data_IF_771775696537
#
_entry.id   IF_771775696537
#
_cell.length_a   1.000
_cell.length_b   1.000
_cell.length_c   1.000
_cell.angle_alpha   90.00
_cell.angle_beta   90.00
_cell.angle_gamma   90.00
#
_symmetry.space_group_name_H-M   'P 1'
#
loop_
_entity.id
_entity.type
_entity.pdbx_description
1 polymer ?
#
# COMPACT_ATOMS: atom_id res chain seq x y z
N UNK A 1 -0.46 -25.52 -16.32
CA UNK A 1 0.04 -24.65 -16.07
C UNK A 1 -0.25 -23.33 -16.78
N UNK A 2 -1.74 -23.16 -17.28
CA UNK A 2 -2.72 -22.87 -18.08
C UNK A 2 -4.38 -22.43 -17.55
N UNK A 3 -4.74 -21.68 -17.57
CA UNK A 3 -5.59 -21.19 -17.93
C UNK A 3 -6.34 -19.50 -17.13
N UNK A 4 -5.71 -18.54 -16.40
CA UNK A 4 -5.87 -17.59 -16.32
C UNK A 4 -4.81 -16.73 -16.46
N UNK A 5 -3.74 -16.59 -16.35
CA UNK A 5 -3.05 -15.77 -17.01
C UNK A 5 -2.86 -15.32 -18.48
N UNK A 6 -3.76 -15.87 -19.34
CA UNK A 6 -4.11 -16.32 -20.40
C UNK A 6 -5.16 -15.44 -21.06
N UNK A 7 -5.81 -14.72 -19.95
CA UNK A 7 -7.03 -13.93 -20.34
C UNK A 7 -7.18 -12.29 -20.35
N UNK A 8 -5.80 -11.82 -20.56
CA UNK A 8 -5.70 -10.30 -20.12
C UNK A 8 -5.33 -9.94 -21.69
N UNK A 9 -5.32 -8.86 -21.58
CA UNK A 9 -4.58 -8.31 -22.76
C UNK A 9 -3.32 -8.18 -22.58
N UNK A 10 -2.82 -7.58 -23.86
CA UNK A 10 -1.36 -7.98 -23.84
C UNK A 10 -0.83 -6.57 -23.22
N UNK A 11 -1.63 -5.51 -23.19
CA UNK A 11 -1.06 -4.14 -22.53
C UNK A 11 -0.75 -4.70 -21.04
N UNK A 12 -2.13 -5.36 -20.26
CA UNK A 12 -2.03 -5.68 -19.26
C UNK A 12 -0.84 -6.88 -18.93
N UNK A 13 -0.47 -7.57 -19.65
CA UNK A 13 0.06 -8.56 -19.45
C UNK A 13 2.06 -7.77 -19.41
N UNK A 14 2.01 -6.67 -20.27
CA UNK A 14 3.33 -5.81 -20.39
C UNK A 14 3.51 -5.46 -19.09
N UNK A 15 2.59 -4.69 -18.86
CA UNK A 15 2.43 -4.25 -17.36
C UNK A 15 2.99 -4.93 -16.16
N UNK A 16 2.21 -6.29 -15.99
CA UNK A 16 2.51 -7.58 -15.19
C UNK A 16 3.89 -7.99 -14.98
N UNK A 17 5.08 -7.81 -16.11
CA UNK A 17 6.55 -8.30 -16.55
C UNK A 17 7.21 -7.13 -16.02
N UNK A 18 7.12 -5.77 -16.29
CA UNK A 18 7.39 -4.75 -15.67
C UNK A 18 7.35 -4.33 -14.50
N UNK A 19 5.61 -4.41 -13.40
CA UNK A 19 5.99 -4.47 -11.97
C UNK A 19 6.43 -6.04 -11.53
N UNK A 20 6.79 -6.83 -11.79
CA UNK A 20 6.84 -8.24 -11.54
C UNK A 20 8.52 -8.49 -11.52
N UNK A 21 8.92 -8.67 -12.95
CA UNK A 21 9.98 -9.25 -12.53
C UNK A 21 11.14 -7.98 -13.01
N UNK A 22 11.02 -6.58 -13.56
CA UNK A 22 11.54 -5.08 -13.36
C UNK A 22 12.76 -5.84 -14.58
N UNK A 23 12.25 -6.01 -15.72
CA UNK A 23 13.21 -6.29 -16.62
C UNK A 23 14.41 -4.80 -17.10
N UNK A 24 15.28 -4.65 -17.66
CA UNK A 24 16.29 -3.75 -17.70
C UNK A 24 15.16 -2.36 -18.23
N UNK A 25 14.70 -2.60 -19.37
CA UNK A 25 14.02 -1.85 -19.94
C UNK A 25 12.67 -1.34 -19.71
N UNK A 26 12.33 -0.41 -18.62
CA UNK A 26 11.14 -0.27 -17.83
C UNK A 26 10.68 0.75 -18.28
N UNK A 27 9.73 1.12 -18.61
CA UNK A 27 8.81 2.28 -19.05
C UNK A 27 9.74 3.87 -18.00
N UNK A 28 9.66 4.86 -19.29
CA UNK A 28 10.46 5.74 -18.68
C UNK A 28 9.41 6.91 -18.03
N UNK A 29 7.51 6.54 -18.17
CA UNK A 29 7.29 7.29 -17.85
C UNK A 29 6.11 6.35 -16.71
N UNK A 30 5.26 7.29 -16.42
CA UNK A 30 4.55 6.71 -15.33
C UNK A 30 3.23 5.69 -15.95
N UNK A 31 3.54 4.61 -15.83
CA UNK A 31 2.80 3.99 -16.47
C UNK A 31 1.56 3.07 -15.68
N UNK A 32 1.16 3.73 -14.57
CA UNK A 32 0.55 3.32 -13.65
C UNK A 32 -0.64 3.34 -14.71
N UNK A 33 -1.99 2.01 -14.81
CA UNK A 33 -3.39 1.93 -14.88
C UNK A 33 -4.16 0.89 -13.45
N UNK A 34 -4.81 2.21 -13.09
CA UNK A 34 -5.78 1.22 -12.23
C UNK A 34 -6.07 0.16 -12.17
N UNK A 35 -6.45 -0.15 -13.48
CA UNK A 35 -7.28 -1.72 -13.86
C UNK A 35 -6.34 -3.10 -13.51
N UNK A 36 -4.81 -2.69 -14.07
CA UNK A 36 -3.63 -3.30 -14.26
C UNK A 36 -3.15 -3.85 -12.96
N UNK A 37 -2.98 -2.36 -12.04
CA UNK A 37 -2.82 -2.10 -10.29
C UNK A 37 -3.98 -3.43 -9.76
N UNK A 38 -4.82 -3.60 -10.29
CA UNK A 38 -5.85 -4.62 -9.21
C UNK A 38 -5.51 -5.64 -10.04
N UNK A 39 -5.56 -5.84 -11.12
CA UNK A 39 -5.34 -7.54 -11.67
C UNK A 39 -3.59 -7.86 -11.33
N UNK A 40 -2.90 -6.89 -10.96
CA UNK A 40 -1.47 -7.37 -10.29
C UNK A 40 -2.05 -7.92 -8.80
N UNK A 41 -3.01 -6.83 -8.29
CA UNK A 41 -3.23 -7.41 -7.13
C UNK A 41 -3.77 -8.71 -6.69
N UNK A 42 -4.91 -8.89 -8.16
CA UNK A 42 -5.72 -10.62 -8.22
C UNK A 42 -4.51 -11.38 -8.18
N UNK A 43 -3.63 -10.97 -9.00
CA UNK A 43 -2.48 -12.28 -9.12
C UNK A 43 -1.93 -12.68 -8.30
N UNK A 44 -1.68 -11.75 -7.38
CA UNK A 44 -0.88 -11.97 -5.92
C UNK A 44 -1.22 -12.63 -5.45
N UNK A 45 -2.79 -12.22 -5.01
CA UNK A 45 -3.97 -12.97 -4.08
C UNK A 45 -3.93 -14.52 -4.74
N UNK A 46 -4.12 -14.90 -5.66
CA UNK A 46 -4.15 -16.12 -6.25
C UNK A 46 -3.22 -16.66 -5.86
N UNK A 47 -1.41 -16.08 -6.37
CA UNK A 47 -0.36 -17.01 -6.28
C UNK A 47 -0.05 -17.37 -4.37
N UNK A 48 -0.72 -16.44 -4.04
CA UNK A 48 -0.32 -16.63 -2.47
C UNK A 48 -1.29 -17.85 -2.08
N UNK A 49 -2.52 -17.93 -2.22
CA UNK A 49 -3.33 -19.17 -1.98
C UNK A 49 -2.94 -20.10 -2.64
N UNK A 50 -2.60 -20.27 -3.57
CA UNK A 50 -1.61 -21.30 -4.12
C UNK A 50 -0.58 -21.89 -3.55
N UNK A 51 0.78 -21.03 -3.12
CA UNK A 51 1.35 -21.02 -2.22
C UNK A 51 1.68 -21.43 -1.08
N UNK A 52 0.24 -21.28 -0.44
CA UNK A 52 -0.15 -22.06 0.69
C UNK A 52 -0.19 -23.49 0.52
N UNK A 53 -0.28 -24.37 -0.42
CA UNK A 53 -0.41 -25.73 -0.68
C UNK A 53 1.10 -26.43 -0.40
N UNK A 54 2.27 -25.65 -0.80
CA UNK A 54 3.58 -25.84 -0.99
C UNK A 54 3.91 -25.92 0.24
N UNK A 55 3.54 -25.03 1.23
CA UNK A 55 4.28 -25.13 2.28
C UNK A 55 4.37 -25.71 3.58
N UNK A 56 5.29 -25.92 4.53
CA UNK A 56 4.89 -26.79 5.75
C UNK A 56 3.75 -26.12 6.84
N UNK A 57 3.41 -27.07 7.23
CA UNK A 57 2.32 -26.46 8.76
C UNK A 57 2.77 -24.80 9.49
N UNK A 58 4.08 -24.93 9.67
CA UNK A 58 4.38 -23.43 10.63
C UNK A 58 4.08 -22.51 9.83
N UNK A 59 4.54 -22.77 8.52
CA UNK A 59 4.59 -21.28 7.52
C UNK A 59 3.29 -21.43 6.78
N UNK A 60 2.60 -22.21 7.15
CA UNK A 60 1.06 -22.01 6.66
C UNK A 60 0.65 -20.78 7.29
N UNK A 61 0.92 -20.95 8.67
CA UNK A 61 -0.06 -20.04 9.59
C UNK A 61 0.42 -18.51 8.86
N UNK A 62 1.69 -18.01 8.87
CA UNK A 62 2.29 -16.87 8.52
C UNK A 62 1.83 -16.52 6.94
N UNK A 63 1.91 -17.48 6.00
CA UNK A 63 0.89 -17.33 4.55
C UNK A 63 -0.08 -16.99 4.55
N UNK A 64 -0.73 -17.22 6.18
CA UNK A 64 -2.39 -17.18 6.16
C UNK A 64 -2.91 -15.50 6.44
N UNK A 65 -1.79 -15.55 7.42
CA UNK A 65 -1.97 -14.04 7.68
C UNK A 65 -1.44 -13.27 6.64
N UNK A 66 -0.65 -13.38 5.70
CA UNK A 66 -0.48 -12.79 4.68
C UNK A 66 -1.43 -12.63 3.36
N UNK A 67 -2.37 -13.84 3.36
CA UNK A 67 -3.27 -13.72 2.96
C UNK A 67 -4.77 -12.87 2.95
N UNK A 68 -4.80 -12.93 4.15
CA UNK A 68 -5.69 -12.02 5.37
C UNK A 68 -5.31 -10.53 4.77
N UNK A 69 -4.56 -10.43 5.14
CA UNK A 69 -3.54 -8.88 4.89
C UNK A 69 -4.22 -8.86 3.14
N UNK A 70 -3.60 -9.18 2.33
CA UNK A 70 -3.37 -9.07 1.02
C UNK A 70 -5.49 -9.21 0.90
N UNK A 71 -6.07 -9.64 1.60
CA UNK A 71 -7.87 -9.73 1.06
C UNK A 71 -8.01 -8.72 2.07
N UNK A 72 -7.85 -8.33 2.74
CA UNK A 72 -8.33 -6.95 3.45
C UNK A 72 -8.20 -5.65 2.53
N UNK A 73 -6.55 -5.88 2.30
CA UNK A 73 -6.48 -4.33 1.16
C UNK A 73 -7.36 -4.49 0.05
N UNK A 74 -7.64 -5.61 -0.38
CA UNK A 74 -8.67 -5.74 -1.72
C UNK A 74 -10.41 -5.34 -1.05
N UNK A 75 -10.57 -5.60 0.04
CA UNK A 75 -11.58 -5.15 0.34
C UNK A 75 -12.04 -3.91 0.87
N UNK A 76 -10.96 -3.04 1.35
CA UNK A 76 -11.43 -1.68 1.38
C UNK A 76 -10.64 -1.09 0.25
N UNK A 77 -9.95 -1.27 -0.79
CA UNK A 77 -9.82 -0.40 -1.99
C UNK A 77 -10.99 -0.50 -2.88
N UNK A 78 -11.55 0.70 -3.16
CA UNK A 78 -12.16 0.83 -4.13
C UNK A 78 -11.45 -0.15 -5.58
N UNK A 79 -12.29 -0.43 -6.36
CA UNK A 79 -11.96 -0.83 -7.95
C UNK A 79 -11.98 0.11 -8.50
N UNK A 80 -12.68 1.21 -8.63
CA UNK A 80 -12.93 2.61 -9.72
C UNK A 80 -12.07 3.21 -9.67
N UNK A 81 -11.65 3.99 -8.54
CA UNK A 81 -10.56 4.88 -9.00
C UNK A 81 -9.35 4.75 -7.65
N UNK A 82 -8.95 3.37 -6.76
CA UNK A 82 -8.18 3.18 -6.26
C UNK A 82 -7.77 3.56 -4.82
N UNK A 83 -9.12 4.52 -4.46
CA UNK A 83 -9.63 4.96 -3.10
C UNK A 83 -9.91 4.40 -1.88
N UNK A 84 -9.42 4.31 -0.71
CA UNK A 84 -10.47 3.70 0.68
C UNK A 84 -11.60 3.92 0.75
N UNK A 85 -12.17 2.76 0.28
CA UNK A 85 -13.74 2.56 1.20
C UNK A 85 -13.87 2.71 2.62
N UNK A 86 -15.03 4.15 2.88
CA UNK A 86 -14.77 3.99 4.29
C UNK A 86 -15.61 3.30 4.99
N UNK A 87 -16.71 3.10 4.38
CA UNK A 87 -17.50 1.56 4.93
C UNK A 87 -17.01 0.43 5.37
N UNK A 88 -15.99 -0.20 4.23
CA UNK A 88 -14.98 -1.29 4.27
C UNK A 88 -14.13 -1.05 5.37
N UNK A 89 -13.48 -0.09 5.37
CA UNK A 89 -12.73 0.61 6.13
C UNK A 89 -12.75 0.38 7.93
N UNK A 90 -14.47 0.54 8.38
CA UNK A 90 -14.88 0.69 9.15
C UNK A 90 -15.52 -0.95 9.77
N UNK A 91 -15.71 -1.35 9.07
CA UNK A 91 -15.70 -2.86 8.81
C UNK A 91 -14.64 -3.50 9.22
N UNK A 92 -13.53 -3.36 8.37
CA UNK A 92 -12.02 -3.86 9.07
C UNK A 92 -12.02 -3.61 10.26
N UNK A 93 -11.67 -2.14 10.89
CA UNK A 93 -11.22 -2.00 11.97
C UNK A 93 -12.50 -2.36 13.11
N UNK A 94 -13.74 -2.84 12.97
CA UNK A 94 -14.34 -3.66 13.52
C UNK A 94 -14.10 -5.12 13.94
N UNK A 95 -13.84 -5.42 13.13
CA UNK A 95 -13.30 -7.11 12.83
C UNK A 95 -12.03 -7.10 13.70
N UNK A 96 -11.14 -6.27 12.98
CA UNK A 96 -10.26 -6.21 14.24
C UNK A 96 -10.12 -6.14 15.63
N UNK A 97 -11.15 -5.29 16.33
CA UNK A 97 -11.64 -5.73 17.27
C UNK A 97 -12.07 -6.94 18.25
N UNK A 98 -12.01 -7.59 17.29
CA UNK A 98 -12.29 -8.83 17.55
C UNK A 98 -11.41 -10.04 17.16
N UNK A 99 -10.56 -9.94 16.28
CA UNK A 99 -9.66 -11.33 16.09
C UNK A 99 -8.61 -11.16 17.35
N UNK A 100 -7.85 -11.83 17.51
CA UNK A 100 -6.74 -11.90 18.58
C UNK A 100 -5.53 -11.50 17.66
N UNK A 101 -5.64 -11.75 16.32
CA UNK A 101 -4.43 -11.36 15.45
C UNK A 101 -4.66 -10.28 14.04
N UNK A 102 -5.00 -9.78 13.61
CA UNK A 102 -5.22 -8.90 12.49
C UNK A 102 -4.52 -7.99 12.04
N UNK A 103 -4.41 -7.64 10.61
CA UNK A 103 -3.41 -6.44 10.03
C UNK A 103 -3.97 -5.88 8.75
N UNK A 104 -4.82 -4.72 8.84
CA UNK A 104 -5.30 -4.48 7.61
C UNK A 104 -4.45 -3.22 7.16
N UNK A 105 -3.50 -3.73 6.24
CA UNK A 105 -2.86 -2.82 5.20
C UNK A 105 -3.73 -1.82 4.68
N UNK A 106 -3.24 -0.73 4.38
CA UNK A 106 -3.87 0.81 3.34
C UNK A 106 -3.00 1.15 2.65
N UNK A 107 -3.26 1.31 1.33
CA UNK A 107 -2.15 2.19 0.47
C UNK A 107 -3.20 3.52 0.13
N UNK A 108 -2.67 4.49 0.67
CA UNK A 108 -3.21 5.96 0.49
C UNK A 108 -2.40 6.61 -1.01
N UNK A 109 -2.43 5.95 -1.72
CA UNK A 109 -1.76 6.43 -3.50
C UNK A 109 -1.43 7.81 -3.51
N UNK A 110 -2.53 8.82 -2.97
CA UNK A 110 -2.36 9.93 -3.02
C UNK A 110 -1.30 11.27 -2.17
N UNK A 111 -1.14 10.17 -1.08
CA UNK A 111 0.11 10.79 -0.05
C UNK A 111 1.52 10.05 -0.57
N UNK A 112 1.70 9.07 -1.19
CA UNK A 112 2.74 8.46 -1.52
C UNK A 112 2.94 7.37 -0.13
N UNK A 113 1.96 7.25 1.03
CA UNK A 113 2.02 6.58 1.65
C UNK A 113 1.15 5.15 2.41
N UNK A 114 1.39 4.14 3.09
CA UNK A 114 1.11 3.57 3.49
C UNK A 114 0.49 2.92 4.54
N UNK A 115 -0.80 2.96 5.51
CA UNK A 115 -0.97 2.55 6.66
C UNK A 115 -0.89 0.82 7.13
N UNK A 116 -0.40 0.98 8.04
CA UNK A 116 -0.98 -0.74 8.58
C UNK A 116 -1.50 -0.50 10.37
N UNK A 117 -2.42 -0.90 10.44
CA UNK A 117 -3.01 -0.81 11.64
C UNK A 117 -3.45 -2.37 11.84
N UNK A 118 -2.81 -2.72 12.59
CA UNK A 118 -2.30 -4.54 13.02
C UNK A 118 -2.87 -4.37 14.72
N UNK A 119 -3.52 -5.59 15.43
CA UNK A 119 -3.87 -5.52 16.91
C UNK A 119 -2.52 -6.32 17.44
N UNK A 120 -2.15 -6.04 18.17
CA UNK A 120 -1.26 -6.56 19.85
C UNK A 120 -2.02 -7.09 20.66
N UNK A 121 -2.08 -7.60 21.74
CA UNK A 121 -2.49 -8.05 23.15
C UNK A 121 -3.87 -7.12 23.28
N UNK A 122 -3.50 -5.86 23.80
CA UNK A 122 -4.21 -5.11 24.60
C UNK A 122 -4.07 -3.72 23.77
N UNK A 123 -3.40 -3.81 22.72
CA UNK A 123 -3.33 -2.37 22.00
C UNK A 123 -3.72 -2.52 20.20
N UNK A 124 -4.00 -1.58 19.32
CA UNK A 124 -3.90 -1.32 18.22
C UNK A 124 -2.85 -0.47 17.85
N UNK A 125 -2.28 -1.00 16.91
CA UNK A 125 -0.61 -0.37 16.43
C UNK A 125 -1.11 0.15 14.78
N UNK A 126 -0.56 1.46 14.86
CA UNK A 126 -0.75 2.12 13.40
C UNK A 126 0.97 2.18 13.25
N UNK A 127 0.99 1.72 11.89
CA UNK A 127 2.80 2.06 11.23
C UNK A 127 2.24 2.29 10.26
N UNK A 128 3.12 3.49 9.84
CA UNK A 128 3.05 4.44 8.57
C UNK A 128 4.29 4.74 8.03
N UNK A 129 4.64 4.23 6.46
CA UNK A 129 5.40 4.04 5.81
C UNK A 129 5.41 5.07 4.40
N UNK A 130 6.21 5.73 3.71
CA UNK A 130 6.68 6.05 2.61
C UNK A 130 6.69 4.86 1.50
N UNK A 131 6.34 5.08 0.34
CA UNK A 131 6.05 3.71 -0.40
C UNK A 131 6.82 3.85 -1.49
N UNK A 132 7.23 4.53 -2.15
CA UNK A 132 8.47 5.62 -2.88
C UNK A 132 9.38 6.53 -2.02
N UNK A 133 10.63 6.14 -2.28
CA UNK A 133 11.29 7.66 -2.08
C UNK A 133 11.25 8.64 -2.98
N UNK A 134 11.25 9.94 -1.99
CA UNK A 134 11.29 11.11 -2.90
C UNK A 134 12.29 11.31 -4.12
N UNK A 135 12.18 12.11 -5.06
CA UNK A 135 13.01 12.11 -5.98
C UNK A 135 14.35 12.63 -5.74
N UNK A 136 14.16 13.85 -4.58
CA UNK A 136 15.57 14.36 -4.26
C UNK A 136 16.35 13.53 -3.64
N UNK A 137 16.29 12.40 -2.65
CA UNK A 137 16.85 11.25 -1.85
C UNK A 137 17.37 10.65 -3.12
N UNK A 138 16.79 10.18 -4.23
CA UNK A 138 16.98 9.24 -5.01
C UNK A 138 18.56 9.69 -5.60
N UNK A 139 17.81 11.42 -6.22
CA UNK A 139 19.32 12.11 -6.98
C UNK A 139 20.19 12.40 -6.24
N UNK A 140 19.93 12.66 -4.86
CA UNK A 140 21.06 13.56 -4.18
C UNK A 140 21.58 12.44 -3.96
N UNK A 141 21.31 10.83 -3.34
CA UNK A 141 22.12 9.96 -3.03
C UNK A 141 23.85 9.32 -3.34
N UNK A 142 24.90 9.84 -3.26
CA UNK A 142 26.13 8.78 -3.72
C UNK A 142 26.03 7.20 -3.24
N UNK A 143 26.05 6.64 -3.71
CA UNK A 143 25.77 4.90 -3.15
C UNK A 143 24.66 4.75 -3.34
N UNK A 144 23.87 3.71 -2.22
CA UNK A 144 23.02 3.24 -1.60
C UNK A 144 21.76 4.14 -0.95
N UNK A 145 21.10 4.07 -1.50
CA UNK A 145 19.51 4.75 -0.58
C UNK A 145 19.35 3.99 0.65
N UNK A 146 19.09 4.49 1.88
CA UNK A 146 18.43 4.00 3.12
C UNK A 146 18.09 4.57 3.59
N UNK A 147 16.75 3.79 3.26
CA UNK A 147 15.32 4.23 4.01
C UNK A 147 15.05 3.27 5.51
N UNK A 148 14.34 3.52 6.09
CA UNK A 148 13.98 3.09 7.65
C UNK A 148 12.66 2.99 8.01
N UNK A 149 12.32 1.40 8.31
CA UNK A 149 10.75 1.42 8.39
C UNK A 149 10.82 1.10 9.39
N UNK A 150 9.40 1.00 10.64
CA UNK A 150 8.58 2.07 9.73
C UNK A 150 9.04 3.11 10.34
N UNK A 151 8.51 4.13 9.39
CA UNK A 151 8.37 5.85 9.79
C UNK A 151 7.88 5.85 10.92
N UNK A 152 6.49 6.89 11.07
CA UNK A 152 5.86 6.90 12.44
C UNK A 152 5.07 5.99 12.63
N UNK A 153 5.24 5.42 13.88
CA UNK A 153 4.35 4.15 14.58
C UNK A 153 3.90 4.70 15.69
N UNK A 154 2.71 4.47 16.42
CA UNK A 154 1.86 4.63 17.61
C UNK A 154 0.98 3.60 17.73
N UNK A 155 0.84 3.27 18.96
CA UNK A 155 -0.12 2.45 19.67
C UNK A 155 -1.70 3.07 20.33
N UNK A 156 -2.73 2.49 20.52
CA UNK A 156 -4.00 2.92 21.12
C UNK A 156 -4.07 1.71 21.69
N UNK A 157 -5.22 2.03 22.71
CA UNK A 157 -5.82 1.22 23.71
C UNK A 157 -6.60 0.39 22.85
N UNK A 158 -7.43 -0.74 22.94
CA UNK A 158 -8.52 -1.18 22.42
C UNK A 158 -9.89 -0.86 22.68
N UNK A 159 -10.14 -0.11 24.20
CA UNK A 159 -11.07 0.49 24.57
C UNK A 159 -11.35 2.32 24.12
N UNK A 160 -9.89 2.72 23.55
CA UNK A 160 -10.21 3.35 22.88
C UNK A 160 -10.78 3.74 21.04
N UNK A 161 -10.18 2.30 20.77
CA UNK A 161 -10.31 2.15 19.45
C UNK A 161 -11.58 1.46 18.68
N UNK A 162 -11.79 0.77 19.84
CA UNK A 162 -13.29 0.26 19.75
C UNK A 162 -14.50 1.29 19.95
N UNK A 163 -14.28 2.70 19.84
CA UNK A 163 -15.17 3.68 20.29
C UNK A 163 -15.67 3.67 18.68
N UNK A 164 -16.68 3.44 18.45
CA UNK A 164 -17.50 3.88 17.35
C UNK A 164 -17.47 5.44 16.69
N UNK A 165 -17.14 6.00 17.15
CA UNK A 165 -16.89 7.83 16.87
C UNK A 165 -15.43 7.96 16.03
N UNK A 166 -14.80 7.16 17.32
CA UNK A 166 -13.09 7.52 16.50
C UNK A 166 -12.94 6.50 15.46
N UNK A 167 -13.16 5.05 15.30
CA UNK A 167 -13.75 3.97 13.91
C UNK A 167 -13.69 5.12 12.99
N UNK A 168 -15.17 6.03 13.40
CA UNK A 168 -15.81 6.19 12.02
C UNK A 168 -14.46 7.78 11.61
N UNK A 169 -14.09 8.74 12.34
CA UNK A 169 -13.16 9.55 12.55
C UNK A 169 -11.88 9.22 11.59
N UNK A 170 -11.31 7.93 11.95
CA UNK A 170 -10.55 7.38 11.33
C UNK A 170 -10.70 6.90 9.62
N UNK A 171 -11.60 5.98 9.54
CA UNK A 171 -12.20 5.88 8.09
C UNK A 171 -11.98 6.94 7.61
N UNK A 172 -13.01 8.10 7.99
CA UNK A 172 -13.58 9.17 6.98
C UNK A 172 -11.65 10.15 6.56
N UNK A 173 -11.26 10.40 7.61
CA UNK A 173 -9.97 10.97 7.34
C UNK A 173 -9.16 10.30 6.49
N UNK A 174 -8.94 8.73 6.78
CA UNK A 174 -7.61 7.90 5.62
C UNK A 174 -8.57 7.77 4.00
N UNK A 175 -9.85 7.41 4.62
CA UNK A 175 -10.56 7.58 3.26
C UNK A 175 -10.88 8.91 2.20
N UNK A 176 -10.80 10.12 3.04
CA UNK A 176 -10.66 11.58 2.62
C UNK A 176 -9.10 11.84 1.82
N UNK A 177 -7.57 11.28 2.54
CA UNK A 177 -6.56 11.70 2.25
C UNK A 177 -6.29 10.58 1.29
N UNK A 178 -7.16 9.36 1.16
CA UNK A 178 -6.55 8.31 -0.79
C UNK A 178 -7.07 9.04 -1.82
N UNK A 179 -7.57 9.92 -1.85
CA UNK A 179 -8.09 10.82 -2.71
C UNK A 179 -7.96 12.38 -2.67
N UNK A 180 -7.83 12.94 -1.89
CA UNK A 180 -7.19 14.22 -1.36
C UNK A 180 -5.52 14.27 -2.00
N UNK A 181 -5.22 15.10 -2.98
CA UNK A 181 -3.51 15.26 -3.56
C UNK A 181 -3.28 15.88 -2.46
N UNK A 182 -2.40 15.43 -1.58
CA UNK A 182 -1.18 16.35 -1.04
C UNK A 182 0.08 16.68 -2.28
N UNK A 183 0.26 18.11 -2.56
CA UNK A 183 1.08 18.35 -3.69
C UNK A 183 2.34 17.77 -3.29
N UNK A 184 2.74 17.96 -2.04
CA UNK A 184 4.31 17.53 -1.61
C UNK A 184 4.81 16.09 -0.80
N UNK A 185 3.99 15.31 -1.35
CA UNK A 185 3.71 13.94 -0.71
C UNK A 185 4.24 13.03 -2.24
N UNK A 186 3.65 13.47 -3.56
CA UNK A 186 3.94 12.25 -4.62
C UNK A 186 5.59 12.86 -5.05
N UNK A 187 6.11 12.06 -6.11
CA UNK A 187 6.96 11.96 -6.88
C UNK A 187 6.89 12.59 -8.03
N UNK A 188 7.55 14.27 -7.80
CA UNK A 188 7.30 14.76 -9.06
C UNK A 188 8.74 15.05 -9.66
N UNK A 189 7.83 14.45 -11.50
CA UNK A 189 9.06 13.78 -12.20
C UNK A 189 9.28 15.35 -12.53
N UNK A 190 9.75 15.76 -13.24
CA UNK A 190 10.66 16.88 -14.00
C UNK A 190 11.64 16.89 -14.10
N UNK A 191 11.69 16.64 -15.71
CA UNK A 191 13.24 16.70 -16.53
C UNK A 191 13.83 17.94 -16.24
N UNK A 192 14.93 18.09 -16.77
CA UNK A 192 15.58 19.38 -17.18
C UNK A 192 15.58 19.83 -18.55
N UNK A 193 15.24 20.40 -19.36
CA UNK A 193 15.46 21.07 -20.72
C UNK A 193 16.50 22.48 -20.13
N UNK A 194 17.31 22.14 -20.06
CA UNK A 194 18.64 23.06 -20.48
C UNK A 194 19.49 24.60 -19.37
N UNK A 195 19.47 24.13 -17.85
CA UNK A 195 20.23 24.90 -17.40
C UNK A 195 19.59 25.85 -16.28
N UNK A 196 19.16 25.42 -15.45
CA UNK A 196 19.79 26.54 -14.28
C UNK A 196 19.03 26.16 -12.97
N UNK A 197 19.55 25.92 -12.08
CA UNK A 197 19.68 25.63 -10.46
C UNK A 197 18.85 26.31 -9.63
N UNK A 198 18.12 25.93 -9.08
CA UNK A 198 17.31 25.78 -7.58
C UNK A 198 15.83 25.95 -7.60
N UNK A 199 15.54 24.64 -6.71
CA UNK A 199 14.57 24.61 -6.32
C UNK A 199 14.17 23.85 -5.07
N UNK A 200 14.30 25.21 -3.78
CA UNK A 200 14.14 24.64 -2.20
C UNK A 200 12.62 23.61 -1.90
N UNK A 201 12.28 22.71 -1.65
CA UNK A 201 11.26 22.45 -0.54
C UNK A 201 11.55 22.05 0.50
N UNK A 202 10.97 22.65 1.79
CA UNK A 202 11.72 21.83 3.10
C UNK A 202 11.16 20.95 3.06
N UNK A 203 11.60 20.56 4.25
CA UNK A 203 10.69 19.01 4.63
C UNK A 203 9.35 18.95 5.52
N UNK A 204 8.42 18.13 5.28
CA UNK A 204 7.15 17.78 6.08
C UNK A 204 7.41 18.28 7.82
N UNK A 205 7.27 19.35 8.05
CA UNK A 205 6.94 19.33 9.46
C UNK A 205 5.64 19.14 9.94
N UNK A 206 5.69 18.31 10.99
CA UNK A 206 4.63 18.26 11.75
C UNK A 206 4.87 19.28 12.92
#
# INVERSE_FOLDING_TARGET
>A
MEGKLLNHSQSAIMYLVHHIFLPPELPQEDDFDLRYEAILLDICFEALERFRLYVGPEQRVVVQTVIDMVSNLKSVRDSSDGSIREDQLKEAMRRLCNKADGIIPLYIRAQNATVLISRAEKSINFEMFELSPLNQAVITTKGRLRRSFPGPAFALDIDTFEKTQFQAMVAHTLAEMSHQSAADTLPKVKRPAKCTLRIATQPIRM
#
